data_IF_570883356678
#
_entry.id   IF_570883356678
#
_cell.length_a   1.000
_cell.length_b   1.000
_cell.length_c   1.000
_cell.angle_alpha   90.00
_cell.angle_beta   90.00
_cell.angle_gamma   90.00
#
_symmetry.space_group_name_H-M   'P 1'
#
loop_
_entity.id
_entity.type
_entity.pdbx_description
1 polymer ?
2 non-polymer ?
3 non-polymer ?
4 non-polymer ?
5 non-polymer ?
6 water ?
#
# COMPACT_ATOMS: atom_id res chain seq x y z
N UNK A 8 4.49 -29.58 -4.24
CA UNK A 8 5.65 -28.66 -4.13
C UNK A 8 5.30 -27.26 -4.61
N UNK A 9 5.60 -26.26 -3.78
CA UNK A 9 5.41 -24.86 -4.18
C UNK A 9 6.40 -24.42 -5.27
N UNK A 10 7.53 -25.12 -5.40
CA UNK A 10 8.48 -24.85 -6.47
C UNK A 10 8.18 -25.72 -7.67
N UNK A 11 7.75 -25.06 -8.74
CA UNK A 11 7.47 -25.76 -9.98
C UNK A 11 8.64 -25.75 -10.95
N UNK A 12 9.57 -24.81 -10.74
CA UNK A 12 10.74 -24.56 -11.58
C UNK A 12 10.39 -23.92 -12.92
N UNK A 13 9.11 -23.70 -13.18
CA UNK A 13 8.72 -23.10 -14.44
C UNK A 13 9.21 -21.68 -14.63
N UNK A 14 9.53 -21.01 -13.53
CA UNK A 14 10.05 -19.65 -13.59
C UNK A 14 11.55 -19.58 -13.72
N UNK A 15 12.23 -20.73 -13.81
CA UNK A 15 13.70 -20.74 -13.76
C UNK A 15 14.39 -20.04 -14.92
N UNK A 16 13.67 -19.87 -16.04
CA UNK A 16 14.22 -19.17 -17.20
C UNK A 16 13.77 -17.72 -17.32
N UNK A 17 13.06 -17.21 -16.30
CA UNK A 17 12.76 -15.80 -16.26
C UNK A 17 11.38 -15.38 -16.69
N UNK A 18 10.55 -16.33 -17.12
CA UNK A 18 9.16 -16.01 -17.49
C UNK A 18 8.20 -16.58 -16.48
N UNK A 19 7.03 -15.96 -16.40
CA UNK A 19 6.06 -16.31 -15.39
C UNK A 19 4.64 -16.09 -15.92
N UNK A 20 3.68 -16.78 -15.33
CA UNK A 20 2.27 -16.62 -15.71
C UNK A 20 1.61 -15.49 -14.93
N UNK A 21 0.77 -14.72 -15.62
CA UNK A 21 -0.11 -13.77 -14.94
C UNK A 21 -1.50 -14.40 -14.84
N UNK A 22 -2.51 -13.62 -14.49
CA UNK A 22 -3.87 -14.17 -14.50
C UNK A 22 -4.31 -14.30 -15.96
N UNK A 23 -4.90 -15.44 -16.28
CA UNK A 23 -5.20 -15.77 -17.67
C UNK A 23 -4.05 -16.57 -18.29
N UNK A 24 -3.98 -16.54 -19.61
CA UNK A 24 -3.05 -17.44 -20.30
C UNK A 24 -1.68 -16.84 -20.57
N UNK A 25 -1.51 -15.53 -20.39
CA UNK A 25 -0.26 -14.89 -20.81
C UNK A 25 0.91 -15.22 -19.91
N UNK A 26 2.07 -15.36 -20.53
CA UNK A 26 3.32 -15.32 -19.78
C UNK A 26 4.12 -14.08 -20.12
N UNK A 27 4.87 -13.61 -19.12
CA UNK A 27 5.64 -12.38 -19.25
C UNK A 27 7.00 -12.62 -18.64
N UNK A 28 7.99 -11.85 -19.10
CA UNK A 28 9.25 -11.79 -18.36
C UNK A 28 8.99 -11.24 -16.96
N UNK A 29 9.79 -11.67 -16.01
CA UNK A 29 9.57 -11.24 -14.62
C UNK A 29 9.85 -9.75 -14.42
N UNK A 30 10.63 -9.11 -15.30
CA UNK A 30 10.79 -7.66 -15.20
C UNK A 30 9.77 -6.85 -15.98
N UNK A 31 8.75 -7.52 -16.56
CA UNK A 31 7.71 -6.79 -17.28
C UNK A 31 7.05 -5.79 -16.32
N UNK A 32 6.65 -4.60 -16.82
CA UNK A 32 6.08 -3.63 -15.88
C UNK A 32 4.84 -4.14 -15.13
N UNK A 33 4.08 -5.06 -15.73
CA UNK A 33 2.92 -5.60 -15.02
C UNK A 33 3.35 -6.41 -13.78
N UNK A 34 4.34 -7.28 -13.97
CA UNK A 34 4.84 -8.12 -12.91
C UNK A 34 5.51 -7.25 -11.83
N UNK A 35 6.21 -6.21 -12.23
CA UNK A 35 6.82 -5.29 -11.28
C UNK A 35 5.73 -4.59 -10.47
N UNK A 36 4.62 -4.22 -11.11
CA UNK A 36 3.55 -3.51 -10.39
C UNK A 36 2.91 -4.37 -9.31
N UNK A 37 2.45 -5.58 -9.64
CA UNK A 37 1.84 -6.37 -8.59
C UNK A 37 2.90 -6.97 -7.66
N UNK A 38 4.14 -7.10 -8.12
CA UNK A 38 5.21 -7.50 -7.22
C UNK A 38 5.46 -6.45 -6.15
N UNK A 39 5.41 -5.17 -6.51
CA UNK A 39 5.60 -4.09 -5.54
C UNK A 39 4.43 -4.05 -4.57
N UNK A 40 3.22 -4.34 -5.03
CA UNK A 40 2.09 -4.41 -4.13
C UNK A 40 2.27 -5.57 -3.12
N UNK A 41 2.83 -6.69 -3.57
CA UNK A 41 3.13 -7.81 -2.69
C UNK A 41 4.18 -7.41 -1.66
N UNK A 42 5.22 -6.68 -2.08
CA UNK A 42 6.22 -6.17 -1.15
C UNK A 42 5.56 -5.25 -0.12
N UNK A 43 4.68 -4.36 -0.56
CA UNK A 43 3.96 -3.51 0.38
C UNK A 43 3.15 -4.34 1.36
N UNK A 44 2.44 -5.35 0.86
CA UNK A 44 1.62 -6.18 1.70
C UNK A 44 2.47 -6.87 2.78
N UNK A 45 3.64 -7.36 2.40
CA UNK A 45 4.53 -7.97 3.38
C UNK A 45 5.03 -6.95 4.42
N UNK A 46 5.34 -5.74 3.99
CA UNK A 46 5.72 -4.70 4.92
C UNK A 46 4.57 -4.33 5.86
N UNK A 47 3.34 -4.30 5.37
CA UNK A 47 2.18 -4.07 6.25
C UNK A 47 2.09 -5.17 7.31
N UNK A 48 2.34 -6.43 6.92
CA UNK A 48 2.37 -7.53 7.89
C UNK A 48 3.45 -7.28 8.94
N UNK A 49 4.62 -6.84 8.50
CA UNK A 49 5.70 -6.57 9.43
C UNK A 49 5.30 -5.45 10.38
N UNK A 50 4.73 -4.39 9.83
CA UNK A 50 4.27 -3.27 10.65
C UNK A 50 3.26 -3.72 11.72
N UNK A 51 2.30 -4.55 11.31
CA UNK A 51 1.29 -5.05 12.24
C UNK A 51 1.92 -5.86 13.37
N UNK A 52 3.02 -6.54 13.09
CA UNK A 52 3.69 -7.34 14.10
C UNK A 52 4.32 -6.50 15.20
N UNK A 53 4.39 -5.18 14.98
CA UNK A 53 4.99 -4.23 15.94
C UNK A 53 3.97 -3.61 16.86
N UNK A 54 2.70 -3.91 16.65
CA UNK A 54 1.62 -3.36 17.48
C UNK A 54 1.87 -3.74 18.94
N UNK A 55 1.57 -2.81 19.84
CA UNK A 55 1.75 -3.02 21.30
C UNK A 55 0.48 -2.60 22.03
N UNK A 56 0.52 -2.60 23.36
CA UNK A 56 -0.70 -2.30 24.13
C UNK A 56 -1.21 -0.87 23.87
N UNK A 57 -0.30 0.04 23.54
CA UNK A 57 -0.68 1.42 23.27
C UNK A 57 -1.36 1.57 21.92
N UNK A 58 -1.09 0.64 21.00
CA UNK A 58 -1.44 0.85 19.59
C UNK A 58 -2.35 -0.22 19.02
N UNK A 59 -2.91 -1.06 19.90
CA UNK A 59 -3.81 -2.13 19.52
C UNK A 59 -4.95 -1.66 18.62
N UNK A 60 -5.42 -0.42 18.82
CA UNK A 60 -6.54 0.09 18.01
C UNK A 60 -6.23 0.12 16.50
N UNK A 61 -4.96 0.04 16.12
CA UNK A 61 -4.57 0.07 14.71
C UNK A 61 -4.51 -1.31 14.07
N UNK A 62 -4.57 -2.37 14.86
CA UNK A 62 -4.30 -3.70 14.35
C UNK A 62 -5.29 -4.16 13.28
N UNK A 63 -6.58 -4.04 13.56
CA UNK A 63 -7.59 -4.60 12.69
C UNK A 63 -7.60 -3.94 11.31
N UNK A 64 -7.45 -2.62 11.26
CA UNK A 64 -7.44 -1.94 9.97
C UNK A 64 -6.22 -2.26 9.12
N UNK A 65 -5.09 -2.54 9.75
CA UNK A 65 -3.92 -2.98 8.98
C UNK A 65 -4.20 -4.32 8.31
N UNK A 66 -4.90 -5.21 9.02
CA UNK A 66 -5.27 -6.52 8.44
C UNK A 66 -6.21 -6.32 7.28
N UNK A 67 -7.17 -5.41 7.43
CA UNK A 67 -8.11 -5.09 6.37
C UNK A 67 -7.37 -4.57 5.14
N UNK A 68 -6.39 -3.70 5.34
CA UNK A 68 -5.56 -3.21 4.24
C UNK A 68 -4.87 -4.36 3.50
N UNK A 69 -4.38 -5.35 4.24
CA UNK A 69 -3.75 -6.50 3.59
C UNK A 69 -4.72 -7.26 2.69
N UNK A 70 -5.97 -7.38 3.11
CA UNK A 70 -6.98 -8.03 2.28
C UNK A 70 -7.20 -7.21 1.03
N UNK A 71 -7.31 -5.89 1.18
CA UNK A 71 -7.50 -4.99 0.04
C UNK A 71 -6.35 -5.02 -0.93
N UNK A 72 -5.13 -5.16 -0.41
CA UNK A 72 -3.96 -5.15 -1.30
C UNK A 72 -3.90 -6.40 -2.15
N UNK A 73 -4.37 -7.52 -1.61
CA UNK A 73 -4.54 -8.72 -2.42
C UNK A 73 -5.51 -8.47 -3.56
N UNK A 74 -6.63 -7.79 -3.29
CA UNK A 74 -7.61 -7.47 -4.35
C UNK A 74 -6.97 -6.57 -5.41
N UNK A 75 -6.17 -5.61 -4.98
CA UNK A 75 -5.48 -4.72 -5.93
C UNK A 75 -4.49 -5.49 -6.78
N UNK A 76 -3.70 -6.35 -6.15
CA UNK A 76 -2.74 -7.17 -6.88
C UNK A 76 -3.44 -8.01 -7.94
N UNK A 77 -4.55 -8.62 -7.57
CA UNK A 77 -5.30 -9.47 -8.50
C UNK A 77 -5.63 -8.69 -9.75
N UNK A 78 -6.16 -7.48 -9.58
CA UNK A 78 -6.55 -6.70 -10.74
C UNK A 78 -5.36 -6.26 -11.57
N UNK A 79 -4.24 -5.94 -10.93
CA UNK A 79 -3.04 -5.56 -11.67
C UNK A 79 -2.50 -6.72 -12.49
N UNK A 80 -2.71 -7.95 -12.00
CA UNK A 80 -2.26 -9.17 -12.69
C UNK A 80 -3.20 -9.59 -13.83
N UNK A 81 -4.31 -8.87 -13.99
CA UNK A 81 -5.37 -9.21 -14.96
C UNK A 81 -5.37 -8.27 -16.15
N UNK A 82 -5.07 -8.79 -17.36
CA UNK A 82 -5.19 -7.93 -18.53
C UNK A 82 -6.63 -7.45 -18.74
N UNK A 83 -6.75 -6.22 -19.22
CA UNK A 83 -8.07 -5.60 -19.44
C UNK A 83 -8.90 -6.36 -20.48
N UNK A 84 -8.22 -7.02 -21.41
CA UNK A 84 -8.91 -7.75 -22.48
C UNK A 84 -9.02 -9.26 -22.22
N UNK A 85 -8.73 -9.69 -20.99
CA UNK A 85 -8.92 -11.10 -20.64
C UNK A 85 -10.41 -11.41 -20.54
N UNK A 86 -10.86 -12.35 -21.37
CA UNK A 86 -12.29 -12.67 -21.44
C UNK A 86 -12.77 -13.49 -20.24
N UNK A 87 -11.90 -14.32 -19.68
CA UNK A 87 -12.28 -15.26 -18.62
C UNK A 87 -12.13 -14.70 -17.20
N UNK A 88 -11.48 -13.55 -17.08
CA UNK A 88 -11.26 -12.95 -15.76
C UNK A 88 -11.56 -11.45 -15.77
N UNK A 89 -12.33 -11.01 -14.79
CA UNK A 89 -12.74 -9.62 -14.71
C UNK A 89 -12.05 -8.91 -13.54
N UNK A 90 -12.02 -7.57 -13.61
CA UNK A 90 -11.60 -6.75 -12.47
C UNK A 90 -12.60 -6.89 -11.33
N UNK A 91 -12.09 -7.07 -10.12
CA UNK A 91 -12.95 -7.19 -8.94
C UNK A 91 -12.87 -5.97 -8.02
N UNK A 92 -11.81 -5.17 -8.15
CA UNK A 92 -11.59 -4.08 -7.20
C UNK A 92 -12.37 -2.83 -7.57
N UNK A 93 -13.18 -2.35 -6.63
CA UNK A 93 -13.93 -1.10 -6.79
C UNK A 93 -13.45 -0.13 -5.71
N UNK A 94 -12.96 1.04 -6.11
CA UNK A 94 -12.32 1.95 -5.18
C UNK A 94 -13.23 2.63 -4.17
N UNK A 95 -14.51 2.84 -4.51
CA UNK A 95 -15.31 3.80 -3.73
C UNK A 95 -15.37 3.52 -2.23
N UNK A 96 -15.82 2.33 -1.87
CA UNK A 96 -15.99 2.01 -0.46
C UNK A 96 -14.64 1.97 0.30
N UNK A 97 -13.64 1.22 -0.19
CA UNK A 97 -12.36 1.22 0.53
C UNK A 97 -11.69 2.60 0.61
N UNK A 98 -11.85 3.40 -0.42
CA UNK A 98 -11.21 4.71 -0.44
C UNK A 98 -11.89 5.69 0.52
N UNK A 99 -13.23 5.65 0.58
CA UNK A 99 -13.97 6.44 1.56
C UNK A 99 -13.60 6.00 2.99
N UNK A 100 -13.42 4.71 3.18
CA UNK A 100 -13.00 4.18 4.45
C UNK A 100 -11.63 4.74 4.84
N UNK A 101 -10.68 4.75 3.91
CA UNK A 101 -9.39 5.37 4.17
C UNK A 101 -9.54 6.85 4.51
N UNK A 102 -10.37 7.58 3.75
CA UNK A 102 -10.52 9.02 3.96
C UNK A 102 -11.11 9.35 5.32
N UNK A 103 -12.04 8.52 5.79
CA UNK A 103 -12.61 8.71 7.12
C UNK A 103 -11.52 8.57 8.19
N UNK A 104 -10.66 7.58 8.02
CA UNK A 104 -9.53 7.42 8.95
C UNK A 104 -8.55 8.56 8.86
N UNK A 105 -8.20 8.97 7.65
CA UNK A 105 -7.33 10.11 7.46
C UNK A 105 -7.93 11.35 8.17
N UNK A 106 -9.21 11.62 7.97
CA UNK A 106 -9.86 12.76 8.63
C UNK A 106 -9.76 12.65 10.15
N UNK A 107 -10.11 11.49 10.69
CA UNK A 107 -10.10 11.31 12.14
C UNK A 107 -8.70 11.53 12.68
N UNK A 108 -7.72 10.84 12.09
CA UNK A 108 -6.35 10.89 12.59
C UNK A 108 -5.71 12.27 12.40
N UNK A 109 -6.05 12.95 11.31
CA UNK A 109 -5.57 14.31 11.11
C UNK A 109 -6.13 15.26 12.16
N UNK A 110 -7.39 15.09 12.51
CA UNK A 110 -8.05 15.96 13.48
C UNK A 110 -7.45 15.81 14.89
N UNK A 111 -7.12 14.58 15.26
CA UNK A 111 -6.81 14.28 16.66
C UNK A 111 -5.37 14.61 17.04
N UNK A 112 -4.45 14.54 16.08
CA UNK A 112 -3.03 14.76 16.37
C UNK A 112 -2.71 16.25 16.45
N UNK A 113 -1.58 16.62 17.08
CA UNK A 113 -1.22 18.04 17.11
C UNK A 113 -1.01 18.65 15.70
N UNK A 114 -1.58 19.83 15.44
CA UNK A 114 -1.48 20.46 14.12
C UNK A 114 -0.06 20.92 13.79
N UNK A 115 0.34 20.74 12.52
CA UNK A 115 1.60 21.29 11.98
C UNK A 115 1.43 21.84 10.55
N UNK A 116 2.25 22.82 10.20
CA UNK A 116 2.28 23.34 8.83
C UNK A 116 3.63 23.04 8.20
N UNK A 117 4.56 22.58 9.02
CA UNK A 117 5.89 22.22 8.55
C UNK A 117 6.00 20.72 8.33
N UNK A 118 6.89 20.35 7.41
CA UNK A 118 7.24 18.97 7.12
C UNK A 118 7.64 18.26 8.41
N UNK A 119 7.19 17.03 8.60
CA UNK A 119 7.67 16.26 9.72
C UNK A 119 8.68 15.27 9.19
N UNK A 120 9.75 15.08 9.93
CA UNK A 120 10.68 14.05 9.52
C UNK A 120 10.03 12.70 9.89
N UNK A 121 10.13 11.71 8.99
CA UNK A 121 9.50 10.42 9.25
C UNK A 121 10.22 9.65 10.34
N UNK A 122 9.52 9.32 11.40
CA UNK A 122 10.12 8.61 12.53
C UNK A 122 9.28 8.76 13.77
N UNK A 123 9.89 8.43 14.90
CA UNK A 123 9.23 8.47 16.19
C UNK A 123 9.26 7.09 16.82
N UNK A 124 8.09 6.57 17.17
CA UNK A 124 8.07 5.22 17.73
C UNK A 124 8.41 4.21 16.63
N UNK A 125 8.72 2.98 17.03
CA UNK A 125 8.99 1.96 16.05
C UNK A 125 7.78 1.75 15.14
N UNK A 126 6.57 1.75 15.68
CA UNK A 126 5.38 1.55 14.85
C UNK A 126 5.16 2.74 13.92
N UNK A 127 5.28 3.96 14.44
CA UNK A 127 5.09 5.13 13.59
C UNK A 127 6.11 5.15 12.47
N UNK A 128 7.35 4.81 12.79
CA UNK A 128 8.41 4.76 11.79
C UNK A 128 8.10 3.69 10.74
N UNK A 129 7.62 2.52 11.17
CA UNK A 129 7.23 1.48 10.23
C UNK A 129 6.07 1.93 9.34
N UNK A 130 5.16 2.73 9.88
CA UNK A 130 4.06 3.25 9.06
C UNK A 130 4.56 4.27 8.04
N UNK A 131 5.59 5.05 8.39
CA UNK A 131 6.24 5.88 7.37
C UNK A 131 6.95 5.06 6.31
N UNK A 132 7.58 3.96 6.69
CA UNK A 132 8.15 3.09 5.69
C UNK A 132 7.03 2.56 4.78
N UNK A 133 5.90 2.16 5.35
CA UNK A 133 4.75 1.71 4.55
C UNK A 133 4.31 2.81 3.59
N UNK A 134 4.28 4.05 4.07
CA UNK A 134 3.93 5.20 3.25
C UNK A 134 4.80 5.27 2.00
N UNK A 135 6.11 5.13 2.20
CA UNK A 135 7.03 5.27 1.07
C UNK A 135 7.07 4.05 0.16
N UNK A 136 6.85 2.85 0.69
CA UNK A 136 6.76 1.66 -0.17
C UNK A 136 5.46 1.74 -0.98
N UNK A 137 4.37 2.23 -0.37
CA UNK A 137 3.13 2.44 -1.11
C UNK A 137 3.38 3.36 -2.30
N UNK A 138 4.13 4.43 -2.06
CA UNK A 138 4.40 5.40 -3.11
C UNK A 138 5.30 4.82 -4.20
N UNK A 139 6.24 3.95 -3.83
CA UNK A 139 7.03 3.23 -4.81
C UNK A 139 6.17 2.31 -5.66
N UNK A 140 5.29 1.55 -5.02
CA UNK A 140 4.34 0.72 -5.76
C UNK A 140 3.52 1.59 -6.70
N UNK A 141 3.06 2.74 -6.22
CA UNK A 141 2.27 3.66 -7.04
C UNK A 141 3.03 4.06 -8.31
N UNK A 142 4.33 4.36 -8.19
CA UNK A 142 5.11 4.70 -9.37
C UNK A 142 5.11 3.56 -10.38
N UNK A 143 5.21 2.33 -9.88
CA UNK A 143 5.21 1.16 -10.74
C UNK A 143 3.88 0.98 -11.44
N UNK A 144 2.80 1.22 -10.71
CA UNK A 144 1.47 1.14 -11.30
C UNK A 144 1.30 2.19 -12.41
N UNK A 145 1.82 3.39 -12.20
CA UNK A 145 1.74 4.41 -13.25
C UNK A 145 2.59 3.97 -14.45
N UNK A 146 3.74 3.35 -14.23
CA UNK A 146 4.53 2.85 -15.36
C UNK A 146 3.71 1.84 -16.15
N UNK A 147 3.04 0.93 -15.47
CA UNK A 147 2.19 -0.03 -16.15
C UNK A 147 1.06 0.65 -16.92
N UNK A 148 0.38 1.60 -16.29
CA UNK A 148 -0.75 2.31 -16.90
C UNK A 148 -0.37 3.03 -18.19
N UNK A 149 0.87 3.50 -18.29
CA UNK A 149 1.32 4.20 -19.49
C UNK A 149 1.51 3.25 -20.68
N UNK A 150 1.55 1.93 -20.44
CA UNK A 150 1.73 0.92 -21.50
C UNK A 150 0.51 0.05 -21.72
N UNK A 151 -0.32 -0.13 -20.69
CA UNK A 151 -1.44 -1.06 -20.74
C UNK A 151 -2.65 -0.48 -20.05
N UNK A 152 -3.83 -0.92 -20.47
CA UNK A 152 -5.06 -0.56 -19.78
C UNK A 152 -5.13 -1.28 -18.45
N UNK A 153 -5.33 -0.51 -17.39
CA UNK A 153 -5.44 -1.04 -16.04
C UNK A 153 -6.77 -0.66 -15.41
N UNK A 154 -7.05 -1.28 -14.27
CA UNK A 154 -8.16 -0.83 -13.45
C UNK A 154 -7.69 0.39 -12.69
N UNK A 155 -8.10 1.57 -13.15
CA UNK A 155 -7.67 2.83 -12.57
C UNK A 155 -8.14 2.98 -11.11
N UNK A 156 -9.13 2.20 -10.70
CA UNK A 156 -9.57 2.22 -9.30
C UNK A 156 -8.43 1.83 -8.37
N UNK A 157 -7.55 0.96 -8.83
CA UNK A 157 -6.40 0.54 -8.03
C UNK A 157 -5.48 1.73 -7.80
N UNK A 158 -5.27 2.53 -8.83
CA UNK A 158 -4.42 3.70 -8.70
C UNK A 158 -5.01 4.70 -7.71
N UNK A 159 -6.31 4.95 -7.80
CA UNK A 159 -6.97 5.86 -6.88
C UNK A 159 -6.73 5.40 -5.44
N UNK A 160 -6.99 4.12 -5.17
CA UNK A 160 -6.85 3.57 -3.83
C UNK A 160 -5.41 3.63 -3.35
N UNK A 161 -4.46 3.24 -4.18
CA UNK A 161 -3.04 3.26 -3.80
C UNK A 161 -2.56 4.68 -3.53
N UNK A 162 -3.00 5.66 -4.32
CA UNK A 162 -2.71 7.06 -4.04
C UNK A 162 -3.21 7.42 -2.63
N UNK A 163 -4.47 7.14 -2.35
CA UNK A 163 -5.04 7.51 -1.07
C UNK A 163 -4.36 6.76 0.06
N UNK A 164 -3.94 5.52 -0.20
CA UNK A 164 -3.35 4.71 0.84
C UNK A 164 -2.08 5.30 1.42
N UNK A 165 -1.26 5.97 0.61
CA UNK A 165 -0.04 6.55 1.23
C UNK A 165 -0.37 7.74 2.11
N UNK A 166 -1.47 8.45 1.83
CA UNK A 166 -1.94 9.49 2.77
C UNK A 166 -2.45 8.82 4.05
N UNK A 167 -3.16 7.69 3.94
CA UNK A 167 -3.54 6.95 5.13
C UNK A 167 -2.31 6.62 5.97
N UNK A 168 -1.25 6.11 5.34
CA UNK A 168 -0.11 5.70 6.15
C UNK A 168 0.56 6.91 6.81
N UNK A 169 0.60 8.06 6.15
CA UNK A 169 1.10 9.26 6.78
C UNK A 169 0.26 9.60 8.03
N UNK A 170 -1.06 9.62 7.85
CA UNK A 170 -1.95 10.03 8.93
C UNK A 170 -1.88 9.02 10.08
N UNK A 171 -1.80 7.75 9.74
CA UNK A 171 -1.71 6.69 10.75
C UNK A 171 -0.37 6.75 11.49
N UNK A 172 0.70 7.12 10.80
CA UNK A 172 2.00 7.21 11.46
C UNK A 172 1.97 8.32 12.50
N UNK A 173 1.38 9.46 12.16
CA UNK A 173 1.28 10.53 13.15
C UNK A 173 0.40 10.07 14.30
N UNK A 174 -0.68 9.35 13.99
CA UNK A 174 -1.56 8.82 15.02
C UNK A 174 -0.83 7.83 15.93
N UNK A 175 0.01 6.97 15.37
CA UNK A 175 0.77 6.02 16.17
C UNK A 175 1.69 6.76 17.15
N UNK A 176 2.33 7.85 16.70
CA UNK A 176 3.13 8.66 17.63
C UNK A 176 2.26 9.26 18.73
N UNK A 177 1.11 9.79 18.35
CA UNK A 177 0.15 10.33 19.30
C UNK A 177 -0.24 9.30 20.35
N UNK A 178 -0.49 8.06 19.94
CA UNK A 178 -0.91 7.01 20.87
C UNK A 178 0.11 6.68 21.93
N UNK A 179 1.38 6.98 21.65
CA UNK A 179 2.46 6.77 22.66
C UNK A 179 2.99 8.09 23.21
N UNK A 180 2.35 9.19 22.83
CA UNK A 180 2.78 10.55 23.24
C UNK A 180 4.23 10.84 22.88
N UNK A 181 4.61 10.38 21.70
CA UNK A 181 5.89 10.66 21.12
C UNK A 181 5.70 11.84 20.19
N UNK A 182 6.43 12.94 20.42
CA UNK A 182 6.29 14.06 19.49
C UNK A 182 6.84 13.76 18.10
N UNK A 183 6.21 14.35 17.09
CA UNK A 183 6.81 14.39 15.76
C UNK A 183 7.92 15.43 15.73
N UNK A 184 8.97 15.15 14.97
CA UNK A 184 10.04 16.13 14.82
C UNK A 184 9.85 16.81 13.48
N UNK A 185 10.10 18.11 13.48
CA UNK A 185 9.86 18.92 12.32
C UNK A 185 11.17 19.14 11.56
N UNK A 186 11.02 19.35 10.26
CA UNK A 186 12.11 19.75 9.39
C UNK A 186 12.49 21.20 9.70
N UNK A 187 13.77 21.43 9.99
CA UNK A 187 14.24 22.76 10.38
C UNK A 187 14.28 23.72 9.19
X LIG B 1 8.46 -21.20 -9.86
X LIG B 1 7.61 -22.34 -9.35
X LIG B 1 8.96 -20.27 -8.76
X LIG B 1 9.55 -21.58 -10.81
X LIG B 1 7.39 -18.77 -10.98
X LIG B 1 8.68 -18.19 -10.51
X LIG B 1 6.96 -18.52 -12.39
X LIG B 1 7.40 -20.34 -10.68
X LIG B 1 6.13 -18.16 -8.44
X LIG B 1 7.48 -17.93 -7.89
X LIG B 1 5.33 -19.34 -7.98
X LIG B 1 6.20 -18.21 -10.05
X LIG B 1 5.29 -16.82 -8.25
X LIG B 1 3.85 -16.81 -8.15
X LIG B 1 3.29 -15.77 -9.10
X LIG B 1 3.91 -14.50 -8.85
X LIG B 1 3.64 -16.06 -10.54
X LIG B 1 2.63 -16.88 -11.13
X LIG B 1 3.72 -14.69 -11.18
X LIG B 1 2.41 -14.15 -11.40
X LIG B 1 4.30 -13.86 -10.07
X LIG B 1 5.79 -13.81 -10.04
X LIG B 1 6.71 -14.77 -10.28
X LIG B 1 7.98 -14.35 -10.08
X LIG B 1 7.86 -13.06 -9.67
X LIG B 1 8.77 -11.99 -9.28
X LIG B 1 10.12 -12.21 -9.26
X LIG B 1 8.26 -10.80 -8.93
X LIG B 1 6.93 -10.59 -8.92
X LIG B 1 6.00 -11.50 -9.26
X LIG B 1 6.45 -12.72 -9.63
X LIG C 1 1.00 -17.16 -6.57
X LIG C 1 1.06 -19.05 -6.82
X LIG C 1 2.17 -17.27 -5.08
X LIG C 1 0.94 -15.25 -6.60
X LIG C 1 -0.26 -17.24 -7.99
X LIG C 1 0.39 -19.60 -8.02
X LIG C 1 -0.90 -20.10 -7.36
X LIG C 1 1.27 -20.75 -8.54
X LIG C 1 0.42 -21.93 -9.05
X LIG C 1 2.24 -20.30 -9.65
X LIG C 1 3.25 -21.33 -10.12
X LIG C 1 4.41 -21.33 -9.73
X LIG C 1 2.79 -22.22 -11.00
X LIG C 1 2.14 -21.12 -7.30
X LIG C 1 1.55 -22.24 -6.40
X LIG C 1 2.24 -23.59 -6.64
X LIG C 1 1.72 -24.69 -5.72
X LIG C 1 1.62 -24.51 -4.52
X LIG C 1 1.39 -25.83 -6.31
X LIG C 1 2.17 -19.83 -6.53
X LIG C 1 3.15 -19.49 -5.50
X LIG C 1 4.15 -20.55 -5.18
X LIG C 1 3.14 -18.30 -4.86
X LIG C 1 4.13 -17.85 -3.78
X LIG C 1 4.39 -18.92 -2.70
X LIG C 1 5.42 -17.44 -4.49
X LIG C 1 6.48 -16.89 -3.54
X LIG C 1 6.35 -15.75 -3.07
X LIG C 1 7.50 -17.68 -3.29
X LIG C 1 3.47 -16.60 -3.19
X LIG C 1 2.55 -16.90 -1.99
X LIG C 1 1.80 -15.68 -1.46
X LIG C 1 0.97 -16.00 -0.22
X LIG C 1 0.26 -17.01 -0.13
X LIG C 1 1.09 -15.09 0.74
X LIG C 1 2.62 -16.19 -4.34
X LIG C 1 2.20 -14.81 -4.56
X LIG C 1 1.38 -14.43 -5.55
X LIG C 1 0.98 -13.00 -5.81
X LIG C 1 0.74 -12.16 -4.55
X LIG C 1 2.13 -12.37 -6.60
X LIG C 1 -0.28 -13.17 -6.66
X LIG C 1 -1.60 -13.21 -5.88
X LIG C 1 -2.67 -12.34 -6.53
X LIG C 1 -2.24 -10.92 -6.36
X LIG C 1 -1.62 -10.35 -7.25
X LIG C 1 -2.57 -10.36 -5.20
X LIG C 1 -0.09 -14.53 -7.24
X LIG C 1 -0.76 -14.94 -8.48
X LIG C 1 -1.33 -13.86 -9.37
X LIG C 1 -0.78 -16.22 -8.82
X LIG C 1 -1.42 -16.83 -10.08
X LIG C 1 -0.77 -16.16 -11.28
X LIG C 1 -2.96 -16.66 -10.07
X LIG C 1 -3.70 -17.47 -9.00
X LIG C 1 -5.14 -17.04 -8.84
X LIG C 1 -5.41 -15.89 -8.51
X LIG C 1 -6.08 -17.96 -9.07
X LIG C 1 -1.07 -18.34 -9.98
X LIG C 1 -0.65 -19.04 -11.29
X LIG C 1 -1.81 -19.92 -11.72
X LIG C 1 -2.89 -19.44 -12.00
X LIG C 1 -1.60 -21.24 -11.77
X LIG C 1 -0.18 -18.44 -8.76
X LIG C 1 -7.31 -17.68 -9.79
X LIG C 1 -8.37 -17.12 -8.86
X LIG D 1 7.11 -21.09 -6.80
X LIG E 1 -0.69 11.12 -3.50
#
# INVERSE_FOLDING_TARGET
GASAPMVKIYTKNGDKGQTRIIGKQILYKNDPRVAAYGEVDELNSWVGYTKSLINSHTQVLSNELEEIQQLLFDCGHDLATPADDERHSFKFKQEQPTVWLEEKIDNYTQVVPAVKKFILPGGTQLASALHVARTITRRAERQIVQLMREEQINQDVLIFINRLSDYFFAAARYANYLEQQPDMLYR
ATP PG O1G O2G O3G PB O1B O2B O3B PA O1A O2A O3A O5' C5' C4' O4' C3' O3' C2' O2' C1' N9 C8 N7 C5 C6 N6 N1 C2 N3 C4
B12 CO N21 N22 N23 N24 C1 C20 C2 C25 C26 C27 O28 N29 C3 C30 C31 C32 O34 N33 C4 C5 C35 C6 C7 C36 C37 C38 O39 N40 C8 C41 C42 C43 O44 N45 C9 C10 C11 C12 C46 C47 C13 C48 C49 C50 O51 N52 C14 C15 C53 C16 C17 C54 C55 C56 C57 O58 N59 C18 C60 C61 O63 N62 C19 C1P C2P
K K
MG MG
#
